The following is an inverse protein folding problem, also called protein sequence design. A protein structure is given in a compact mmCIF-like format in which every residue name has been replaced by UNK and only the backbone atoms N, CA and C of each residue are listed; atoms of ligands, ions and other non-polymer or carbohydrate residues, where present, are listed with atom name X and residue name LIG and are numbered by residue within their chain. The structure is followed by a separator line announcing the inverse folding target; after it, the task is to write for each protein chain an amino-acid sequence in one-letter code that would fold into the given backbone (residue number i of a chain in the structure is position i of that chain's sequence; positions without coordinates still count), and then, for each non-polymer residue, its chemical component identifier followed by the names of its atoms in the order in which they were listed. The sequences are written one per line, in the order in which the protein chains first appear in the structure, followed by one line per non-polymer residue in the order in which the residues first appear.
data_IF_666125481298
#
_entry.id   IF_666125481298
#
_cell.length_a   1.000
_cell.length_b   1.000
_cell.length_c   1.000
_cell.angle_alpha   90.00
_cell.angle_beta   90.00
_cell.angle_gamma   90.00
#
_symmetry.space_group_name_H-M   'P 1'
#
loop_
_entity.id
_entity.type
_entity.pdbx_description
1 polymer ?
#
# COMPACT_ATOMS: atom_id res chain seq x y z
N UNK A 1 -13.17 -12.55 1.39
CA UNK A 1 -12.06 -14.02 2.30
C UNK A 1 -11.54 -12.90 2.95
N UNK A 2 -10.66 -11.98 2.69
CA UNK A 2 -9.91 -10.87 3.71
C UNK A 2 -10.96 -9.91 3.93
N UNK A 3 -12.00 -9.92 3.02
CA UNK A 3 -12.45 -8.49 3.58
C UNK A 3 -13.96 -8.64 4.11
N UNK A 4 -14.60 -9.96 4.52
CA UNK A 4 -15.75 -10.07 4.57
C UNK A 4 -16.41 -9.09 5.72
N UNK A 5 -16.11 -8.91 6.26
CA UNK A 5 -16.54 -8.27 7.75
C UNK A 5 -16.34 -7.21 7.55
N UNK A 6 -15.55 -6.44 6.80
CA UNK A 6 -15.06 -4.92 6.89
C UNK A 6 -16.06 -3.80 5.83
N UNK A 7 -16.38 -3.20 6.73
CA UNK A 7 -17.70 -2.48 6.28
C UNK A 7 -16.95 -1.22 5.00
N UNK A 8 -15.58 -0.82 5.40
CA UNK A 8 -15.25 0.31 4.81
C UNK A 8 -14.34 -0.35 4.10
N UNK A 9 -13.72 -1.40 3.55
CA UNK A 9 -12.89 -2.09 2.64
C UNK A 9 -13.67 -2.44 1.57
N UNK A 10 -12.83 -2.34 0.24
CA UNK A 10 -13.33 -2.83 -1.08
C UNK A 10 -12.18 -3.55 -1.84
N UNK A 11 -12.23 -4.09 -2.59
CA UNK A 11 -11.29 -4.76 -3.31
C UNK A 11 -11.74 -3.91 -4.69
N UNK A 12 -10.66 -3.44 -5.42
CA UNK A 12 -10.46 -2.72 -6.58
C UNK A 12 -9.59 -3.52 -7.51
N UNK A 13 -10.26 -3.89 -8.96
CA UNK A 13 -9.66 -5.31 -9.65
C UNK A 13 -9.31 -4.01 -10.76
N UNK A 14 -9.20 -2.96 -10.73
CA UNK A 14 -9.08 -2.20 -12.42
C UNK A 14 -7.47 -2.01 -13.00
N UNK A 15 -6.58 -2.62 -12.12
CA UNK A 15 -5.40 -3.22 -12.88
C UNK A 15 -5.16 -4.58 -13.10
N UNK A 16 -5.90 -5.29 -12.93
CA UNK A 16 -5.87 -6.62 -12.94
C UNK A 16 -6.20 -6.47 -13.62
N UNK A 17 -7.88 -5.87 -14.37
CA UNK A 17 -8.44 -6.00 -15.57
C UNK A 17 -7.57 -5.25 -16.83
N UNK A 18 -6.97 -4.26 -16.58
CA UNK A 18 -6.27 -3.71 -17.64
C UNK A 18 -4.85 -4.25 -18.16
N UNK A 19 -5.04 -4.07 -19.57
CA UNK A 19 -3.98 -4.97 -20.57
C UNK A 19 -2.85 -3.64 -20.60
N UNK A 20 -1.85 -5.11 -19.89
CA UNK A 20 -0.46 -4.62 -20.14
C UNK A 20 0.12 -4.03 -18.46
N UNK A 21 1.51 -3.71 -18.44
CA UNK A 21 1.85 -3.02 -17.14
C UNK A 21 1.21 -1.77 -16.97
N UNK A 22 0.79 -2.10 -15.26
CA UNK A 22 0.03 -0.70 -14.78
C UNK A 22 1.05 -0.15 -13.64
N UNK A 23 1.00 1.40 -13.87
CA UNK A 23 1.31 2.16 -13.21
C UNK A 23 0.46 3.39 -12.18
N UNK A 24 0.90 3.40 -11.00
CA UNK A 24 -0.04 4.05 -10.11
C UNK A 24 -0.44 5.62 -10.47
N UNK A 25 0.31 6.18 -11.09
CA UNK A 25 -0.11 7.44 -11.49
C UNK A 25 -1.39 6.94 -12.50
N UNK A 26 -1.78 6.25 -13.64
CA UNK A 26 -2.39 5.89 -14.32
C UNK A 26 -3.82 5.43 -13.78
N UNK A 27 -3.47 4.41 -12.63
CA UNK A 27 -4.58 4.00 -11.39
C UNK A 27 -5.28 5.14 -10.89
N UNK A 28 -4.43 5.93 -10.36
CA UNK A 28 -4.59 7.24 -9.51
C UNK A 28 -5.99 8.35 -10.58
N UNK A 29 -5.73 8.70 -11.43
CA UNK A 29 -5.98 9.30 -12.82
C UNK A 29 -7.35 8.43 -12.92
N UNK A 30 -7.60 7.37 -13.05
CA UNK A 30 -8.68 6.67 -13.21
C UNK A 30 -9.52 6.82 -11.97
N UNK A 31 -9.28 6.42 -10.94
CA UNK A 31 -9.52 6.60 -9.81
C UNK A 31 -10.10 8.65 -9.34
N UNK A 32 -9.82 9.49 -9.88
CA UNK A 32 -10.15 10.67 -9.78
C UNK A 32 -10.86 10.94 -10.64
N UNK A 33 -11.38 10.15 -11.70
CA UNK A 33 -12.35 10.06 -12.57
C UNK A 33 -13.76 9.95 -12.20
N UNK A 34 -13.46 8.71 -11.47
CA UNK A 34 -14.41 8.32 -10.52
C UNK A 34 -15.16 9.12 -9.54
N UNK A 35 -13.95 9.56 -8.93
CA UNK A 35 -14.44 10.18 -7.88
C UNK A 35 -13.85 11.55 -7.12
N UNK A 36 -14.21 12.63 -8.48
CA UNK A 36 -13.57 13.76 -8.78
C UNK A 36 -13.42 14.76 -7.61
N UNK A 37 -14.60 14.89 -6.49
CA UNK A 37 -14.80 15.79 -5.93
C UNK A 37 -14.07 15.37 -4.49
N UNK A 38 -13.63 13.52 -4.46
CA UNK A 38 -13.12 13.32 -3.11
C UNK A 38 -11.46 13.28 -2.97
N UNK A 39 -11.66 13.23 -1.85
CA UNK A 39 -9.86 13.45 -1.31
C UNK A 39 -9.46 12.27 -1.16
N UNK A 40 -8.22 12.06 -2.57
CA UNK A 40 -7.88 10.91 -2.42
C UNK A 40 -6.68 10.82 -1.86
N UNK A 41 -6.21 9.76 -1.03
CA UNK A 41 -5.27 9.22 0.16
C UNK A 41 -3.99 7.78 -0.75
N UNK A 42 -3.79 7.98 -1.26
CA UNK A 42 -2.53 6.85 -1.59
C UNK A 42 -1.78 6.33 0.06
N UNK A 43 -2.20 5.29 0.40
CA UNK A 43 -1.14 4.80 1.55
C UNK A 43 0.23 3.82 0.95
N UNK A 44 0.72 4.51 1.46
CA UNK A 44 2.35 4.05 1.19
C UNK A 44 2.93 3.11 2.56
N UNK A 45 4.15 2.47 2.25
CA UNK A 45 4.85 1.86 3.81
C UNK A 45 5.89 3.08 3.00
N UNK A 46 6.86 2.99 4.55
CA UNK A 46 8.50 3.97 4.13
C UNK A 46 9.23 3.43 3.09
N UNK A 47 9.35 2.20 3.04
CA UNK A 47 10.24 1.38 1.45
C UNK A 47 9.67 1.58 0.58
N UNK A 48 8.31 1.54 0.17
CA UNK A 48 7.71 2.00 -0.83
C UNK A 48 7.87 4.02 -1.68
N UNK A 49 8.21 4.39 -0.51
CA UNK A 49 8.01 5.91 -0.72
C UNK A 49 9.35 5.74 -0.78
N UNK A 50 10.41 5.77 -0.41
CA UNK A 50 11.65 5.42 -0.56
C UNK A 50 12.33 5.52 -1.74
N UNK A 51 11.66 4.25 -2.59
CA UNK A 51 11.91 3.79 -4.03
C UNK A 51 10.51 4.71 -4.89
N UNK A 52 10.00 5.88 -4.52
CA UNK A 52 8.98 6.92 -5.27
C UNK A 52 9.69 7.21 -6.32
N UNK A 53 10.84 7.96 -6.12
CA UNK A 53 11.23 8.38 -7.34
C UNK A 53 11.84 7.72 -8.58
N UNK A 54 11.35 6.02 -8.10
CA UNK A 54 11.77 5.67 -9.38
C UNK A 54 10.39 5.15 -10.33
N UNK A 55 8.83 5.91 -9.61
CA UNK A 55 7.81 5.63 -10.42
C UNK A 55 8.15 6.25 -11.27
N UNK A 56 6.84 6.21 -12.16
CA UNK A 56 6.35 6.43 -13.38
C UNK A 56 5.45 7.78 -12.90
N UNK A 57 6.14 8.51 -13.26
CA UNK A 57 5.05 10.32 -13.15
C UNK A 57 5.14 10.62 -11.65
N UNK A 58 6.32 9.97 -11.08
CA UNK A 58 6.01 10.03 -9.35
C UNK A 58 5.78 11.29 -8.78
N UNK A 59 6.36 12.66 -9.56
CA UNK A 59 6.14 14.29 -8.48
C UNK A 59 4.66 14.27 -9.13
N UNK A 60 4.18 13.66 -9.87
CA UNK A 60 2.45 14.13 -10.67
C UNK A 60 1.84 13.19 -9.87
N UNK A 61 2.36 12.39 -8.61
CA UNK A 61 1.01 11.86 -8.02
C UNK A 61 0.16 12.94 -7.27
N UNK A 62 1.11 13.88 -6.99
CA UNK A 62 0.42 14.93 -5.75
C UNK A 62 -0.56 15.61 -6.28
N UNK A 63 -0.67 15.52 -7.94
CA UNK A 63 -1.23 16.40 -8.47
C UNK A 63 -2.71 15.87 -8.67
N UNK A 64 -3.14 14.68 -8.53
CA UNK A 64 -4.38 13.55 -8.60
C UNK A 64 -4.50 12.86 -6.98
N UNK A 65 -3.59 12.89 -6.01
CA UNK A 65 -4.20 12.21 -4.54
C UNK A 65 -2.95 12.98 -3.65
N UNK A 66 -3.76 12.61 -2.44
CA UNK A 66 -2.55 12.78 -1.20
C UNK A 66 -1.92 11.34 -1.32
N UNK A 67 -0.38 12.15 -0.24
CA UNK A 67 0.36 10.51 0.03
C UNK A 67 0.06 10.57 1.44
N UNK A 68 -0.06 9.38 1.90
CA UNK A 68 0.07 9.05 3.14
C UNK A 68 1.20 7.98 3.70
N UNK A 69 2.42 8.41 4.20
CA UNK A 69 3.28 7.44 4.81
C UNK A 69 3.37 6.97 5.88
N UNK A 70 2.75 5.69 5.94
CA UNK A 70 2.48 4.13 6.94
C UNK A 70 4.35 4.20 7.37
N UNK A 71 4.32 5.69 8.77
CA UNK A 71 5.78 4.96 9.59
C UNK A 71 6.13 4.07 10.04
N UNK A 72 6.72 2.93 9.67
CA UNK A 72 6.97 1.78 11.34
C UNK A 72 8.49 2.62 11.89
N UNK A 73 8.07 2.41 13.31
CA UNK A 73 8.81 2.66 14.56
C UNK A 73 10.15 2.00 13.96
N UNK A 74 10.88 2.80 14.42
CA UNK A 74 12.42 2.07 14.54
C UNK A 74 13.32 2.66 13.03
N UNK A 75 12.30 2.78 11.65
CA UNK A 75 12.91 3.52 10.70
C UNK A 75 12.92 5.06 10.37
N UNK A 76 14.15 5.19 9.80
CA UNK A 76 14.48 6.79 9.98
C UNK A 76 13.81 7.49 8.80
N UNK A 77 12.47 8.77 9.04
CA UNK A 77 12.00 9.19 8.13
C UNK A 77 12.67 10.73 7.50
N UNK A 78 13.67 10.45 7.56
CA UNK A 78 14.92 11.75 7.05
C UNK A 78 14.72 11.33 5.72
N UNK A 79 13.90 11.57 5.06
CA UNK A 79 14.06 11.79 3.35
C UNK A 79 15.33 13.09 2.66
N UNK A 80 16.35 12.64 2.41
CA UNK A 80 16.92 13.24 1.40
C UNK A 80 16.71 13.42 -0.09
N UNK A 81 17.49 14.80 -0.30
CA UNK A 81 17.64 14.67 -1.83
C UNK A 81 15.84 15.75 -2.16
N UNK A 82 15.77 14.82 -3.40
CA UNK A 82 14.70 15.33 -4.07
C UNK A 82 13.30 15.21 -3.27
N UNK A 83 13.30 13.64 -2.82
CA UNK A 83 12.06 13.25 -1.66
C UNK A 83 12.18 14.45 -0.62
N UNK A 84 12.96 14.80 -0.22
CA UNK A 84 12.99 15.73 1.10
C UNK A 84 12.29 17.08 0.57
N UNK A 85 12.73 17.47 -0.48
CA UNK A 85 12.52 18.77 -1.27
C UNK A 85 11.13 18.34 -1.66
N UNK A 86 10.48 17.14 -2.16
CA UNK A 86 9.15 17.25 -2.60
C UNK A 86 8.48 16.84 -0.92
N UNK A 87 8.40 16.35 0.03
CA UNK A 87 7.88 16.03 0.99
C UNK A 87 7.48 17.37 1.57
N UNK A 88 9.41 18.50 1.60
CA UNK A 88 8.98 19.54 2.30
C UNK A 88 7.61 20.34 1.20
N UNK A 89 7.70 20.85 0.02
CA UNK A 89 6.87 21.33 -0.44
C UNK A 89 5.38 20.95 -0.93
N UNK A 90 5.09 20.06 -0.24
CA UNK A 90 3.71 19.04 -0.10
C UNK A 90 3.55 18.78 1.31
N UNK A 91 4.23 19.35 1.97
CA UNK A 91 3.52 18.99 3.55
C UNK A 91 2.21 19.22 3.92
N UNK A 92 1.47 18.48 4.87
CA UNK A 92 0.39 18.92 5.46
C UNK A 92 0.76 19.31 6.87
N UNK A 93 0.20 20.74 7.53
CA UNK A 93 0.23 20.35 8.26
C UNK A 93 -0.35 19.87 9.57
N UNK A 94 -1.39 19.49 8.94
CA UNK A 94 -2.31 18.60 10.52
C UNK A 94 -2.80 17.62 9.43
N UNK A 95 -3.17 16.21 9.78
CA UNK A 95 -4.27 15.64 9.21
C UNK A 95 -5.62 15.54 8.81
N UNK A 96 -5.85 16.86 9.44
CA UNK A 96 -7.30 17.57 8.93
C UNK A 96 -7.32 18.33 7.75
N UNK A 97 -5.63 18.48 7.22
CA UNK A 97 -6.22 19.64 6.06
C UNK A 97 -6.13 18.28 4.77
N UNK A 98 -5.90 17.33 4.47
CA UNK A 98 -6.30 16.21 3.38
C UNK A 98 -7.98 15.87 3.15
N UNK A 99 -8.78 16.47 4.59
CA UNK A 99 -10.41 16.81 4.04
C UNK A 99 -10.42 18.08 3.51
N UNK A 100 -9.63 19.10 3.28
CA UNK A 100 -9.82 20.29 2.86
C UNK A 100 -9.37 20.89 1.55
N UNK A 101 -8.55 19.67 0.90
CA UNK A 101 -8.32 19.46 -0.60
C UNK A 101 -8.74 18.25 -0.95
N UNK A 102 -8.54 17.92 -2.31
CA UNK A 102 -8.71 17.03 -2.73
C UNK A 102 -7.17 15.96 -2.84
N UNK A 103 -6.35 16.72 -3.28
CA UNK A 103 -4.85 15.75 -3.51
C UNK A 103 -3.83 17.45 -3.20
N UNK A 104 -2.73 16.85 -3.47
CA UNK A 104 -1.68 17.63 -2.94
C UNK A 104 -0.89 17.84 -1.72
N UNK A 105 -1.06 17.22 -0.86
CA UNK A 105 -0.30 16.41 0.28
C UNK A 105 0.25 15.42 0.47
N UNK A 106 1.03 15.60 1.20
CA UNK A 106 1.68 14.65 1.65
C UNK A 106 1.85 14.46 3.36
N UNK A 107 1.54 13.37 4.46
CA UNK A 107 1.75 13.31 5.75
C UNK A 107 2.17 12.25 5.95
N UNK A 108 2.77 11.98 7.20
CA UNK A 108 3.03 10.90 8.07
C UNK A 108 2.01 10.21 8.90
N UNK A 109 1.89 8.94 8.98
CA UNK A 109 0.99 8.19 9.91
C UNK A 109 1.18 7.57 10.12
N UNK A 110 2.03 7.74 12.01
CA UNK A 110 2.78 6.49 12.62
C UNK A 110 1.71 5.05 13.21
N UNK A 111 2.27 3.89 12.56
CA UNK A 111 1.83 2.42 12.38
C UNK A 111 2.06 2.08 13.60
N UNK A 112 1.18 1.09 14.55
CA UNK A 112 2.03 0.12 15.13
C UNK A 112 2.67 -0.98 14.46
N UNK A 113 3.88 -1.25 14.93
CA UNK A 113 4.54 -2.64 14.55
C UNK A 113 3.60 -3.73 14.77
N UNK A 114 3.44 -4.49 13.91
CA UNK A 114 3.16 -5.94 13.74
C UNK A 114 4.14 -6.51 13.15
N UNK A 115 4.70 -7.78 13.38
CA UNK A 115 5.77 -8.33 12.87
C UNK A 115 5.36 -9.06 11.96
N UNK A 116 5.13 -9.09 10.99
CA UNK A 116 4.83 -9.98 10.14
C UNK A 116 5.37 -9.36 8.80
N UNK A 117 5.68 -10.22 8.09
CA UNK A 117 5.57 -10.20 6.67
C UNK A 117 5.22 -11.09 5.43
N UNK A 118 4.95 -10.89 4.35
CA UNK A 118 4.73 -11.66 3.10
C UNK A 118 5.51 -12.82 3.16
N UNK A 119 6.87 -12.65 3.45
CA UNK A 119 8.02 -12.94 3.10
C UNK A 119 8.09 -14.45 3.67
N UNK A 120 8.48 -14.11 5.23
CA UNK A 120 8.28 -15.08 6.04
C UNK A 120 6.92 -15.96 6.31
N UNK A 121 5.76 -15.79 6.18
CA UNK A 121 4.81 -16.12 5.94
C UNK A 121 4.38 -17.14 4.48
N UNK A 122 5.25 -17.25 3.49
CA UNK A 122 5.34 -17.59 3.06
C UNK A 122 6.49 -19.22 3.20
N UNK A 123 7.60 -18.50 3.57
CA UNK A 123 8.53 -19.62 3.93
C UNK A 123 7.91 -20.54 5.07
N UNK A 124 7.12 -19.72 6.11
CA UNK A 124 6.46 -20.86 6.99
C UNK A 124 5.40 -21.74 6.20
N UNK A 125 4.76 -21.43 5.47
CA UNK A 125 3.69 -22.16 4.77
C UNK A 125 4.28 -22.83 3.99
N UNK A 126 5.24 -22.86 3.52
CA UNK A 126 6.35 -23.77 2.51
C UNK A 126 6.71 -24.96 3.10
N UNK A 127 7.23 -24.77 4.29
CA UNK A 127 7.72 -25.37 5.61
C UNK A 127 6.39 -26.59 6.30
N UNK A 128 5.33 -25.87 6.42
CA UNK A 128 4.26 -26.68 7.41
C UNK A 128 4.28 -26.52 8.48
N UNK A 129 4.78 -24.88 8.85
CA UNK A 129 4.60 -24.74 10.12
C UNK A 129 3.47 -23.52 10.59
N UNK A 130 3.08 -23.46 11.81
CA UNK A 130 1.83 -22.86 11.78
C UNK A 130 1.60 -21.63 11.89
N UNK A 131 1.63 -21.07 10.94
CA UNK A 131 1.36 -19.63 10.80
C UNK A 131 0.04 -19.25 10.36
N UNK A 132 -0.51 -19.49 10.86
CA UNK A 132 -2.60 -19.74 10.35
C UNK A 132 -2.98 -18.48 10.77
N UNK A 133 -2.92 -18.33 12.11
CA UNK A 133 -2.77 -17.29 13.38
C UNK A 133 -2.77 -15.74 12.83
N UNK A 134 -1.42 -15.80 11.81
CA UNK A 134 -1.25 -14.42 11.32
C UNK A 134 -1.72 -13.75 9.94
N UNK A 135 -3.25 -14.62 9.87
CA UNK A 135 -4.11 -14.61 8.74
C UNK A 135 -5.16 -14.44 9.17
N UNK A 136 -6.16 -13.49 8.50
CA UNK A 136 -7.66 -13.57 8.46
C UNK A 136 -7.83 -15.29 8.30
N UNK A 137 -8.96 -15.61 8.93
CA UNK A 137 -9.23 -16.95 8.99
C UNK A 137 -9.51 -17.75 7.15
N UNK A 138 -10.69 -17.01 6.69
CA UNK A 138 -10.94 -17.19 5.46
C UNK A 138 -9.81 -17.28 4.21
N UNK A 139 -8.56 -16.17 4.82
CA UNK A 139 -7.77 -16.31 3.97
C UNK A 139 -6.42 -17.88 3.95
N UNK A 140 -6.25 -18.42 5.04
CA UNK A 140 -5.50 -19.36 5.67
C UNK A 140 -6.12 -20.59 5.75
N UNK A 141 -7.42 -20.66 5.62
CA UNK A 141 -9.03 -21.87 5.05
C UNK A 141 -8.55 -21.70 3.32
N UNK A 142 -7.94 -20.57 2.49
CA UNK A 142 -8.10 -21.23 1.09
C UNK A 142 -6.43 -21.33 0.82
N UNK A 143 -5.56 -20.82 1.25
CA UNK A 143 -3.84 -21.42 1.81
C UNK A 143 -3.98 -22.47 1.90
N UNK A 144 -4.59 -23.31 2.48
CA UNK A 144 -4.70 -24.43 3.21
C UNK A 144 -5.02 -25.63 2.14
N UNK A 145 -6.20 -25.28 0.96
CA UNK A 145 -7.26 -25.62 0.49
C UNK A 145 -6.24 -25.72 -0.52
N UNK A 146 -5.78 -25.19 -1.51
CA UNK A 146 -5.05 -24.48 -2.98
C UNK A 146 -3.36 -25.19 -2.91
N UNK A 147 -3.10 -25.34 -1.78
CA UNK A 147 -1.00 -25.34 -2.15
C UNK A 147 -0.30 -24.68 -2.63
N UNK A 148 -0.99 -23.31 -2.93
CA UNK A 148 -0.42 -22.33 -3.44
C UNK A 148 1.06 -21.73 -3.07
N UNK A 149 1.76 -22.79 -1.79
CA UNK A 149 2.89 -22.03 -1.45
C UNK A 149 3.75 -23.77 -1.32
N UNK A 150 3.28 -24.93 -1.26
CA UNK A 150 3.85 -26.03 -1.00
C UNK A 150 5.06 -26.12 -2.07
N UNK A 151 6.61 -26.24 -1.40
CA UNK A 151 7.57 -27.13 -2.49
C UNK A 151 7.09 -28.19 -2.64
N UNK A 152 7.52 -28.52 -4.40
CA UNK A 152 7.67 -29.62 -5.31
C UNK A 152 8.50 -30.29 -4.45
N UNK A 153 9.04 -30.83 -3.58
CA UNK A 153 10.17 -31.69 -3.05
C UNK A 153 10.40 -32.83 -4.55
N UNK A 154 10.97 -32.55 -5.83
CA UNK A 154 11.52 -33.33 -6.42
C UNK A 154 12.21 -34.70 -5.85
N UNK A 155 12.15 -35.58 -6.14
CA UNK A 155 12.80 -36.69 -5.51
C UNK A 155 13.43 -37.08 -6.39
#
# INVERSE_FOLDING_TARGET
MALVDEAFLFMDRRELDRDGPSYMYDTLISLREDYPGSALILLLGTDAFAHLPSWYRWTELTDVAHLAIMARPGFSTQWNDELGVFVHDHAADEASDLLRVTHGLVTEIPVSQVDISSSDLRRCLAIGDNCNQQLPEGVAQRLCGQRTYNVVVDK
#
